data_IF_974387261019
#
_entry.id   IF_974387261019
#
_cell.length_a   1.000
_cell.length_b   1.000
_cell.length_c   1.000
_cell.angle_alpha   90.00
_cell.angle_beta   90.00
_cell.angle_gamma   90.00
#
_symmetry.space_group_name_H-M   'P 1'
#
loop_
_entity.id
_entity.type
_entity.pdbx_description
1 polymer ?
#
# COMPACT_ATOMS: atom_id res chain seq x y z
N UNK A 1 24.99 8.44 -3.65
CA UNK A 1 23.97 7.32 -2.81
C UNK A 1 24.11 6.93 -1.32
N UNK A 2 25.38 7.24 -0.67
CA UNK A 2 25.55 6.62 0.73
C UNK A 2 24.79 7.75 1.72
N UNK A 3 24.93 8.73 1.48
CA UNK A 3 24.05 9.80 1.96
C UNK A 3 22.62 10.27 2.29
N UNK A 4 22.20 9.96 1.23
CA UNK A 4 20.87 9.57 0.71
C UNK A 4 19.99 8.30 1.19
N UNK A 5 20.66 7.16 1.03
CA UNK A 5 20.31 5.68 1.69
C UNK A 5 20.11 6.00 3.19
N UNK A 6 21.59 6.51 3.83
CA UNK A 6 21.37 6.90 5.21
C UNK A 6 20.55 7.69 5.52
N UNK A 7 19.70 8.86 4.95
CA UNK A 7 19.12 9.38 5.59
C UNK A 7 17.09 9.32 5.26
N UNK A 8 17.22 8.43 4.28
CA UNK A 8 15.94 7.52 3.81
C UNK A 8 16.01 6.91 4.61
N UNK A 9 16.71 5.50 5.21
CA UNK A 9 16.56 4.45 5.80
C UNK A 9 16.71 5.02 7.88
N UNK A 10 17.20 5.73 8.09
CA UNK A 10 16.95 6.76 9.20
C UNK A 10 15.43 7.54 9.23
N UNK A 11 14.78 8.41 8.54
CA UNK A 11 13.65 8.30 8.01
C UNK A 11 12.55 7.14 8.38
N UNK A 12 13.02 6.57 7.44
CA UNK A 12 11.97 5.29 7.83
C UNK A 12 12.10 4.40 9.05
N UNK A 13 13.47 4.60 9.60
CA UNK A 13 13.82 3.85 11.21
C UNK A 13 12.62 4.76 12.28
N UNK A 14 12.79 6.38 12.04
CA UNK A 14 12.45 6.94 12.48
C UNK A 14 10.34 7.08 12.64
N UNK A 15 10.42 6.77 11.09
CA UNK A 15 8.34 6.58 11.12
C UNK A 15 8.16 5.19 11.67
N UNK A 16 8.68 4.36 11.30
CA UNK A 16 8.36 2.78 12.63
C UNK A 16 9.00 3.29 13.92
N UNK A 17 9.59 3.63 14.27
CA UNK A 17 9.86 4.16 16.18
C UNK A 17 8.26 4.95 16.67
N UNK A 18 7.66 5.79 15.80
CA UNK A 18 6.50 6.80 16.14
C UNK A 18 5.41 6.20 16.68
N UNK A 19 5.07 4.86 16.14
CA UNK A 19 4.01 3.97 16.60
C UNK A 19 4.24 2.93 17.43
N UNK A 20 5.14 2.89 18.47
CA UNK A 20 5.05 1.91 19.48
C UNK A 20 4.47 2.10 20.65
N UNK A 21 3.50 3.58 21.33
CA UNK A 21 3.28 3.80 22.28
C UNK A 21 1.40 3.76 22.87
N UNK A 22 1.04 2.84 21.54
CA UNK A 22 -0.19 2.32 21.87
C UNK A 22 -0.02 0.57 22.69
N UNK A 23 -0.60 0.79 24.11
CA UNK A 23 -0.76 -0.57 24.72
C UNK A 23 -2.39 -1.27 24.26
N UNK A 24 -2.33 -2.24 24.27
CA UNK A 24 -3.74 -2.70 24.10
C UNK A 24 -3.97 -4.07 24.04
N UNK A 25 -4.95 -4.71 24.65
CA UNK A 25 -4.93 -5.68 24.95
C UNK A 25 -5.22 -6.90 24.05
N UNK A 26 -4.29 -8.33 23.90
CA UNK A 26 -4.30 -9.15 22.81
C UNK A 26 -4.87 -10.21 22.92
N UNK A 27 -5.46 -10.72 21.98
CA UNK A 27 -6.60 -11.69 21.69
C UNK A 27 -5.25 -12.66 20.85
N UNK A 28 -5.28 -13.98 21.40
CA UNK A 28 -3.98 -14.78 20.81
C UNK A 28 -4.00 -15.41 19.15
N UNK A 29 -4.87 -14.58 18.18
CA UNK A 29 -4.64 -14.78 16.75
C UNK A 29 -3.36 -14.23 16.01
N UNK A 30 -2.89 -12.92 16.53
CA UNK A 30 -1.83 -12.37 15.80
C UNK A 30 -0.54 -12.80 16.27
N UNK A 31 -0.48 -13.61 14.94
CA UNK A 31 1.10 -13.75 15.44
C UNK A 31 2.27 -12.74 15.53
N UNK A 32 1.66 -11.84 14.96
CA UNK A 32 2.76 -10.59 14.79
C UNK A 32 2.87 -10.15 16.14
N UNK A 33 3.61 -9.64 16.74
CA UNK A 33 3.85 -8.98 18.17
C UNK A 33 3.04 -7.67 18.35
N UNK A 34 2.25 -7.56 20.04
CA UNK A 34 1.20 -6.56 20.19
C UNK A 34 1.95 -5.32 20.16
N UNK A 35 1.39 -4.06 19.27
CA UNK A 35 2.11 -2.93 18.60
C UNK A 35 1.86 -2.64 17.20
N UNK A 36 2.16 -4.08 16.14
CA UNK A 36 2.16 -3.59 15.01
C UNK A 36 1.23 -3.21 14.38
N UNK A 37 1.29 -1.76 14.19
CA UNK A 37 -0.33 -1.52 12.87
C UNK A 37 -0.18 -2.44 11.88
N UNK A 38 -1.74 -2.27 11.28
CA UNK A 38 -2.14 -2.66 10.14
C UNK A 38 -1.61 -1.97 8.65
N UNK A 39 -1.33 -0.90 9.12
CA UNK A 39 -0.54 -0.33 8.33
C UNK A 39 1.16 -1.19 7.75
N UNK A 40 2.05 -0.96 8.59
CA UNK A 40 2.91 -1.92 9.13
C UNK A 40 2.92 -3.09 8.10
N UNK A 41 2.07 -3.60 8.30
CA UNK A 41 1.41 -5.16 8.33
C UNK A 41 1.26 -5.30 6.76
N UNK A 42 0.54 -4.53 6.18
CA UNK A 42 0.38 -4.26 4.69
C UNK A 42 1.33 -4.01 3.71
N UNK A 43 2.36 -3.13 4.10
CA UNK A 43 3.45 -2.66 3.73
C UNK A 43 4.73 -4.33 3.94
N UNK A 44 4.74 -4.93 4.60
CA UNK A 44 5.44 -6.12 4.75
C UNK A 44 4.68 -7.24 4.09
N UNK A 45 3.78 -7.32 4.11
CA UNK A 45 2.84 -8.28 3.16
C UNK A 45 3.21 -8.39 1.76
N UNK A 46 3.14 -6.89 1.16
CA UNK A 46 3.78 -6.63 -0.41
C UNK A 46 5.11 -6.70 -0.65
N UNK A 47 5.99 -6.13 0.56
CA UNK A 47 7.62 -6.95 0.10
C UNK A 47 7.62 -8.01 0.08
N UNK A 48 6.77 -8.79 0.97
CA UNK A 48 6.92 -10.10 0.60
C UNK A 48 6.36 -10.84 -0.62
N UNK A 49 5.04 -10.56 -0.89
CA UNK A 49 5.01 -10.63 -2.46
C UNK A 49 5.87 -10.21 -3.32
N UNK A 50 6.57 -8.66 -2.79
CA UNK A 50 7.41 -8.05 -4.27
C UNK A 50 8.64 -9.28 -4.31
N UNK A 51 9.10 -9.91 -3.13
CA UNK A 51 10.42 -11.06 -3.43
C UNK A 51 9.63 -12.24 -3.93
N UNK A 52 8.75 -12.60 -3.54
CA UNK A 52 8.48 -13.98 -4.19
C UNK A 52 7.95 -13.62 -5.56
N UNK A 53 7.75 -12.71 -6.03
CA UNK A 53 7.54 -12.74 -7.90
C UNK A 53 8.85 -12.34 -8.03
N UNK A 54 9.96 -11.50 -7.59
CA UNK A 54 11.41 -11.76 -8.12
C UNK A 54 11.88 -13.42 -7.96
N UNK A 55 12.37 -13.96 -7.01
CA UNK A 55 12.94 -15.12 -6.61
C UNK A 55 11.82 -15.87 -7.84
N UNK A 56 10.71 -16.13 -7.90
CA UNK A 56 9.90 -16.98 -8.50
C UNK A 56 10.10 -16.64 -9.86
N UNK A 57 10.33 -15.54 -10.28
CA UNK A 57 11.09 -15.10 -12.30
C UNK A 57 12.29 -15.51 -12.10
N UNK A 58 13.36 -15.48 -11.30
CA UNK A 58 14.54 -15.40 -11.31
C UNK A 58 14.66 -16.84 -11.66
N UNK A 59 14.22 -17.73 -10.40
CA UNK A 59 14.74 -18.95 -10.42
C UNK A 59 13.75 -19.95 -10.95
N UNK A 60 12.74 -19.44 -11.58
CA UNK A 60 12.13 -20.58 -11.95
C UNK A 60 10.98 -21.22 -11.64
N UNK A 61 10.54 -21.03 -10.18
CA UNK A 61 9.91 -21.86 -8.72
C UNK A 61 8.92 -22.63 -9.17
N UNK A 62 8.77 -23.63 -9.53
CA UNK A 62 7.26 -24.61 -9.28
C UNK A 62 6.37 -23.93 -8.22
N UNK A 63 5.30 -24.72 -8.56
CA UNK A 63 4.17 -24.11 -7.05
C UNK A 63 4.66 -24.47 -6.23
N UNK A 64 5.26 -26.01 -5.91
CA UNK A 64 5.82 -26.38 -4.51
C UNK A 64 6.57 -25.27 -3.45
N UNK A 65 7.83 -25.17 -4.68
CA UNK A 65 9.01 -24.43 -4.26
C UNK A 65 8.31 -22.81 -4.01
N UNK A 66 7.33 -22.18 -4.39
CA UNK A 66 6.67 -21.03 -4.43
C UNK A 66 5.90 -21.02 -2.58
N UNK A 67 5.66 -21.86 -2.75
CA UNK A 67 5.00 -22.20 -1.20
C UNK A 67 5.97 -22.57 -0.26
N UNK A 68 6.97 -23.19 -0.29
CA UNK A 68 7.77 -23.06 0.85
C UNK A 68 8.72 -21.85 0.92
N UNK A 69 8.96 -21.21 0.05
CA UNK A 69 9.55 -19.91 -0.35
C UNK A 69 8.73 -18.81 0.69
N UNK A 70 7.31 -19.14 0.37
CA UNK A 70 6.13 -17.65 0.77
C UNK A 70 6.74 -18.22 2.52
N UNK A 71 6.50 -19.21 2.83
CA UNK A 71 6.59 -19.86 4.43
C UNK A 71 7.58 -19.48 5.10
N UNK A 72 8.89 -19.39 4.06
CA UNK A 72 10.47 -18.92 4.86
C UNK A 72 10.19 -17.53 4.99
N UNK A 73 9.66 -16.62 3.76
CA UNK A 73 9.66 -15.78 3.71
C UNK A 73 8.95 -14.81 5.13
N UNK A 74 7.52 -15.42 5.79
CA UNK A 74 6.87 -15.36 6.40
C UNK A 74 7.65 -15.63 7.88
N UNK A 75 8.29 -16.35 7.99
CA UNK A 75 9.52 -16.96 8.95
C UNK A 75 10.35 -15.68 9.54
N UNK A 76 11.14 -15.21 8.74
CA UNK A 76 12.18 -14.26 8.56
C UNK A 76 11.53 -12.61 8.60
N UNK A 77 10.43 -12.46 8.36
CA UNK A 77 9.62 -11.34 8.01
C UNK A 77 9.34 -11.27 9.79
N UNK A 78 9.35 -12.52 10.62
CA UNK A 78 9.15 -12.28 12.29
C UNK A 78 10.21 -11.98 12.82
N UNK A 79 11.34 -12.49 12.23
CA UNK A 79 12.72 -12.14 12.65
C UNK A 79 12.52 -10.74 12.08
N UNK A 80 12.72 -10.46 11.27
CA UNK A 80 12.97 -9.24 10.79
C UNK A 80 12.59 -8.37 11.61
N UNK A 81 11.41 -8.15 11.79
CA UNK A 81 10.37 -6.83 13.49
C UNK A 81 11.47 -7.16 14.34
N UNK A 82 11.72 -8.13 14.85
CA UNK A 82 12.35 -8.48 16.25
C UNK A 82 14.00 -7.81 15.59
N UNK A 83 14.43 -8.25 14.86
CA UNK A 83 15.95 -7.76 14.29
C UNK A 83 15.77 -5.92 14.39
N UNK A 84 14.72 -5.34 13.07
CA UNK A 84 15.17 -4.31 13.64
C UNK A 84 15.02 -3.22 14.94
N UNK A 85 13.69 -3.85 15.44
CA UNK A 85 13.38 -3.32 16.44
C UNK A 85 14.67 -3.07 17.46
N UNK A 86 15.97 -4.35 18.18
CA UNK A 86 16.89 -5.00 18.29
C UNK A 86 17.87 -3.77 17.98
N UNK A 87 18.15 -3.28 16.74
CA UNK A 87 19.57 -3.08 15.70
C UNK A 87 18.66 -1.29 16.02
N UNK A 88 17.44 -0.83 15.86
CA UNK A 88 17.01 0.68 16.22
C UNK A 88 17.26 1.55 17.16
N UNK A 89 17.05 0.42 18.30
CA UNK A 89 17.57 0.53 19.82
C UNK A 89 18.90 1.34 20.18
N UNK A 90 19.82 0.38 19.80
CA UNK A 90 21.03 0.16 19.42
C UNK A 90 21.71 1.39 18.71
N UNK A 91 21.49 1.97 17.74
CA UNK A 91 21.67 2.65 16.75
C UNK A 91 21.20 4.30 17.30
N UNK A 92 20.04 4.39 17.97
CA UNK A 92 19.53 5.81 18.46
C UNK A 92 20.27 5.68 19.85
N UNK A 93 20.42 4.46 20.42
CA UNK A 93 21.04 5.19 21.56
C UNK A 93 22.75 5.73 21.30
N UNK A 94 23.59 5.03 20.57
CA UNK A 94 24.84 5.53 19.71
C UNK A 94 24.47 6.73 19.19
N UNK A 95 23.59 7.50 18.44
CA UNK A 95 23.65 8.28 17.79
C UNK A 95 23.58 9.23 19.17
N UNK A 96 22.65 9.11 19.94
CA UNK A 96 22.64 10.08 21.28
C UNK A 96 23.67 10.18 21.73
N UNK A 97 24.68 9.53 22.13
CA UNK A 97 26.13 9.12 22.44
C UNK A 97 26.99 10.60 21.80
N UNK A 98 26.63 10.04 20.26
CA UNK A 98 27.31 10.97 19.40
C UNK A 98 26.98 11.94 19.35
N UNK A 99 25.60 12.49 19.41
CA UNK A 99 25.24 14.21 19.58
C UNK A 99 25.52 14.72 20.92
N UNK A 100 25.51 14.36 21.63
CA UNK A 100 26.07 14.34 23.63
C UNK A 100 27.34 15.19 23.74
N UNK A 101 28.06 13.99 22.77
CA UNK A 101 29.78 14.46 22.22
C UNK A 101 30.32 15.73 21.54
N UNK A 102 28.95 16.31 20.33
CA UNK A 102 29.24 17.23 19.28
C UNK A 102 29.90 16.15 18.61
N UNK A 103 30.18 15.65 18.22
CA UNK A 103 30.65 14.58 17.18
C UNK A 103 30.03 14.52 15.83
N UNK A 104 28.38 14.54 15.73
CA UNK A 104 27.52 13.95 15.02
C UNK A 104 27.75 14.56 13.72
N UNK A 105 28.09 15.77 13.64
CA UNK A 105 28.29 16.33 12.63
C UNK A 105 29.61 16.24 12.21
N UNK A 106 30.42 16.08 12.83
CA UNK A 106 31.55 15.68 12.08
C UNK A 106 31.79 13.77 11.14
N UNK A 107 31.40 13.95 10.05
CA UNK A 107 31.61 12.41 9.34
C UNK A 107 32.88 11.84 9.15
N UNK A 108 33.85 12.50 9.35
CA UNK A 108 35.03 12.02 9.23
C UNK A 108 35.93 11.43 11.03
N UNK A 109 34.88 11.84 12.00
CA UNK A 109 35.20 11.24 13.38
C UNK A 109 35.15 9.84 13.54
N UNK A 110 36.11 8.77 13.91
CA UNK A 110 36.26 7.18 13.97
C UNK A 110 35.13 6.68 14.58
N UNK A 111 34.19 7.68 14.97
CA UNK A 111 32.88 6.86 15.45
C UNK A 111 31.68 6.80 15.20
N UNK A 112 32.06 8.19 14.39
CA UNK A 112 30.71 8.15 13.30
C UNK A 112 30.90 7.15 12.00
N UNK A 113 32.21 7.41 11.16
CA UNK A 113 32.02 6.31 10.35
C UNK A 113 31.99 4.88 11.27
N UNK A 114 32.69 4.56 12.55
CA UNK A 114 31.98 3.03 12.84
C UNK A 114 30.22 3.22 12.98
N UNK A 115 29.63 4.14 13.43
CA UNK A 115 28.51 4.07 13.76
C UNK A 115 27.68 3.75 12.14
N UNK A 116 28.23 4.43 10.82
CA UNK A 116 27.69 4.23 9.69
C UNK A 116 28.09 2.77 8.88
N UNK A 117 29.47 2.13 9.38
CA UNK A 117 29.74 0.75 9.15
C UNK A 117 28.49 -0.12 9.99
N UNK A 118 28.59 -0.02 10.93
CA UNK A 118 27.56 -0.21 12.39
C UNK A 118 26.05 -0.56 11.42
N UNK A 119 25.47 0.21 10.68
CA UNK A 119 24.47 0.38 10.01
C UNK A 119 24.38 -0.43 8.75
N UNK A 120 25.70 -0.13 8.08
CA UNK A 120 25.86 -1.00 7.00
C UNK A 120 25.83 -1.92 6.93
N UNK A 121 26.32 -2.83 8.00
CA UNK A 121 26.71 -4.11 8.20
C UNK A 121 25.24 -4.79 8.95
N UNK A 122 24.58 -4.14 9.55
CA UNK A 122 22.76 -4.51 9.69
C UNK A 122 21.93 -4.51 8.77
N UNK A 123 22.31 -3.56 8.21
CA UNK A 123 21.33 -3.84 6.08
C UNK A 123 21.68 -5.47 5.96
N UNK A 124 23.00 -5.78 6.15
CA UNK A 124 23.41 -7.24 5.93
C UNK A 124 23.37 -8.39 5.68
N UNK A 125 23.26 -8.10 7.28
CA UNK A 125 22.63 -9.01 8.76
C UNK A 125 20.98 -9.17 8.67
N UNK A 126 20.46 -8.20 8.05
CA UNK A 126 19.07 -8.51 8.19
C UNK A 126 18.20 -9.67 7.66
N UNK A 127 17.28 -10.37 8.37
CA UNK A 127 16.76 -11.76 8.21
C UNK A 127 15.93 -11.63 6.50
N UNK A 128 15.72 -10.68 5.64
CA UNK A 128 14.81 -10.64 4.58
C UNK A 128 15.67 -10.08 3.42
N UNK A 129 17.19 -10.02 3.84
CA UNK A 129 18.26 -10.13 3.38
C UNK A 129 18.49 -10.97 2.07
N UNK A 130 17.97 -9.93 0.71
CA UNK A 130 17.63 -10.67 -0.85
C UNK A 130 18.75 -11.76 -0.75
N UNK A 131 20.38 -11.89 -0.32
CA UNK A 131 21.20 -12.29 -0.93
C UNK A 131 21.26 -13.86 0.42
N UNK A 132 20.46 -13.88 1.15
CA UNK A 132 19.99 -14.60 2.42
C UNK A 132 19.40 -15.47 1.95
N UNK A 133 18.61 -14.88 1.34
CA UNK A 133 17.26 -15.60 1.13
C UNK A 133 17.40 -17.06 -0.49
N UNK A 134 18.18 -16.25 -1.13
CA UNK A 134 18.67 -16.66 -2.32
C UNK A 134 20.00 -17.75 -1.90
N UNK A 135 20.87 -17.87 -1.08
CA UNK A 135 21.26 -18.32 -0.28
C UNK A 135 20.67 -19.66 0.10
N UNK A 136 19.28 -19.57 1.08
CA UNK A 136 18.65 -20.51 1.41
C UNK A 136 17.93 -21.50 0.64
N UNK A 137 17.24 -20.31 -0.84
CA UNK A 137 16.94 -21.43 -1.61
C UNK A 137 17.88 -22.04 -2.73
N UNK A 138 18.69 -21.79 -2.95
CA UNK A 138 19.98 -22.28 -3.49
C UNK A 138 20.25 -23.86 -2.81
N UNK A 139 20.39 -23.65 -1.62
CA UNK A 139 20.22 -25.44 -0.75
C UNK A 139 19.22 -26.28 -1.25
N UNK A 140 18.41 -25.87 -1.80
CA UNK A 140 17.41 -26.34 -1.90
C UNK A 140 16.66 -26.93 -3.92
N UNK A 141 17.58 -26.14 -4.62
CA UNK A 141 17.75 -25.91 -5.82
C UNK A 141 19.14 -26.95 -6.61
N UNK A 142 18.89 -27.48 -7.59
CA UNK A 142 19.95 -28.27 -8.67
C UNK A 142 20.81 -26.90 -9.12
N UNK A 143 22.35 -27.38 -8.97
CA UNK A 143 23.60 -26.58 -8.62
C UNK A 143 23.16 -25.53 -9.91
N UNK A 144 22.78 -25.87 -11.22
CA UNK A 144 22.84 -25.61 -12.13
C UNK A 144 21.82 -24.32 -12.19
N UNK A 145 20.75 -25.03 -11.89
CA UNK A 145 19.49 -23.78 -11.61
C UNK A 145 19.27 -22.63 -11.15
N UNK A 146 20.47 -23.02 -9.47
CA UNK A 146 21.09 -21.86 -8.80
C UNK A 146 21.78 -21.35 -9.15
N UNK A 147 22.75 -21.17 -10.08
CA UNK A 147 23.54 -20.59 -10.94
C UNK A 147 22.85 -19.62 -11.77
N UNK A 148 22.31 -20.08 -12.59
CA UNK A 148 21.34 -18.98 -13.87
C UNK A 148 20.37 -18.69 -13.09
N UNK A 149 19.61 -18.80 -12.00
CA UNK A 149 19.04 -17.94 -11.14
C UNK A 149 19.34 -16.69 -10.62
N UNK A 150 20.88 -17.18 -9.81
CA UNK A 150 21.32 -16.12 -9.19
C UNK A 150 21.88 -15.10 -10.05
N UNK A 151 22.03 -15.39 -11.03
CA UNK A 151 22.34 -14.20 -12.32
C UNK A 151 21.18 -13.30 -12.72
N UNK A 152 20.20 -14.39 -13.23
CA UNK A 152 18.70 -13.39 -13.54
C UNK A 152 18.21 -12.69 -12.14
N UNK A 153 18.29 -13.16 -11.09
CA UNK A 153 17.33 -12.11 -9.19
C UNK A 153 18.69 -11.11 -10.00
N UNK A 154 20.35 -11.03 -10.62
CA UNK A 154 21.23 -9.59 -10.47
C UNK A 154 20.48 -8.91 -11.32
N UNK A 155 20.33 -9.17 -12.54
CA UNK A 155 19.75 -8.44 -13.62
C UNK A 155 18.20 -8.05 -13.19
N UNK A 156 17.41 -8.43 -12.23
CA UNK A 156 16.53 -8.08 -11.81
C UNK A 156 16.44 -7.03 -10.71
N UNK A 157 16.90 -7.10 -10.27
CA UNK A 157 17.88 -5.91 -8.66
C UNK A 157 18.20 -4.69 -9.78
N UNK A 158 19.41 -4.79 -10.85
CA UNK A 158 20.04 -3.70 -11.90
C UNK A 158 18.87 -3.00 -12.33
N UNK A 159 17.57 -3.90 -12.86
CA UNK A 159 16.92 -2.92 -14.05
C UNK A 159 15.90 -2.14 -12.51
N UNK A 160 15.50 -2.85 -11.34
CA UNK A 160 14.77 -2.18 -10.67
C UNK A 160 15.06 -1.16 -10.12
N UNK A 161 16.68 -0.95 -9.92
CA UNK A 161 17.49 -0.41 -9.42
C UNK A 161 17.91 1.02 -10.70
N UNK A 162 17.66 0.59 -11.83
CA UNK A 162 17.43 1.77 -12.65
C UNK A 162 16.28 1.91 -13.57
N UNK A 163 15.23 1.75 -12.99
CA UNK A 163 14.03 2.12 -12.59
C UNK A 163 13.36 3.40 -11.86
N UNK A 164 14.43 3.08 -10.49
CA UNK A 164 13.94 3.64 -9.42
C UNK A 164 14.89 4.78 -9.53
N UNK A 165 16.24 5.50 -10.19
CA UNK A 165 16.83 5.89 -10.34
C UNK A 165 15.86 6.99 -11.60
N UNK A 166 15.59 6.61 -12.70
CA UNK A 166 14.42 7.05 -13.34
C UNK A 166 13.96 8.17 -13.25
N UNK A 167 12.69 7.11 -12.06
CA UNK A 167 11.66 7.73 -11.18
C UNK A 167 12.48 9.10 -10.25
N UNK A 168 12.89 8.89 -9.72
CA UNK A 168 13.66 10.09 -9.43
C UNK A 168 14.56 10.99 -10.05
N UNK A 169 14.98 11.15 -11.02
CA UNK A 169 15.42 11.98 -12.07
C UNK A 169 14.09 12.65 -12.25
N UNK A 170 12.88 12.04 -12.49
CA UNK A 170 11.86 12.40 -13.66
C UNK A 170 11.12 13.32 -12.25
N UNK A 171 10.56 12.71 -10.97
CA UNK A 171 10.26 13.55 -10.05
C UNK A 171 11.23 14.67 -9.60
N UNK A 172 12.31 14.88 -9.72
CA UNK A 172 13.51 16.36 -9.03
C UNK A 172 13.09 17.20 -11.07
N UNK A 173 12.89 16.58 -11.69
CA UNK A 173 12.48 17.13 -12.60
C UNK A 173 11.60 18.37 -12.60
N UNK A 174 10.27 17.07 -12.62
CA UNK A 174 9.11 17.76 -12.05
C UNK A 174 9.16 19.06 -10.66
N UNK A 175 10.09 18.24 -9.99
CA UNK A 175 9.84 19.59 -8.83
C UNK A 175 10.58 21.16 -9.66
N UNK A 176 11.80 20.52 -9.57
CA UNK A 176 13.02 21.98 -10.38
C UNK A 176 11.63 23.16 -11.07
N UNK A 177 11.06 21.78 -12.06
CA UNK A 177 9.96 23.08 -13.07
C UNK A 177 8.58 23.50 -12.18
N UNK A 178 8.26 22.95 -11.51
CA UNK A 178 7.13 23.53 -10.39
C UNK A 178 8.00 24.63 -9.18
N UNK A 179 9.21 24.77 -9.28
CA UNK A 179 10.00 25.74 -8.17
C UNK A 179 10.23 26.48 -9.18
N UNK A 180 10.18 26.86 -10.45
CA UNK A 180 10.58 27.71 -11.56
C UNK A 180 9.27 28.20 -11.78
N UNK A 181 8.30 27.76 -12.00
CA UNK A 181 7.01 28.02 -11.96
C UNK A 181 6.30 29.00 -10.88
N UNK A 182 6.52 28.50 -9.87
CA UNK A 182 6.51 29.59 -9.14
C UNK A 182 7.59 30.57 -8.76
N UNK A 183 8.68 31.12 -9.29
CA UNK A 183 9.31 31.85 -9.27
C UNK A 183 9.07 32.81 -10.06
N UNK A 184 8.77 31.92 -11.30
CA UNK A 184 8.09 33.01 -12.70
C UNK A 184 6.77 33.91 -12.15
N UNK A 185 6.22 33.50 -11.38
CA UNK A 185 4.74 33.69 -11.10
C UNK A 185 5.09 35.04 -9.86
N UNK A 186 5.97 34.76 -8.56
CA UNK A 186 5.98 35.49 -7.87
C UNK A 186 7.09 36.86 -8.59
N UNK A 187 8.20 36.82 -9.81
CA UNK A 187 8.73 37.47 -10.70
C UNK A 187 7.59 38.76 -11.63
N UNK A 188 6.54 37.60 -12.25
CA UNK A 188 5.66 38.70 -12.79
C UNK A 188 4.68 39.26 -11.87
N UNK A 189 4.21 39.00 -10.58
CA UNK A 189 3.79 39.81 -9.64
C UNK A 189 3.81 40.89 -8.85
N UNK A 190 5.60 41.49 -9.53
CA UNK A 190 6.47 42.40 -8.82
C UNK A 190 6.33 43.61 -9.71
N UNK A 191 6.00 43.48 -11.00
CA UNK A 191 5.77 43.94 -12.20
C UNK A 191 4.42 44.56 -12.08
N UNK A 192 3.68 44.63 -11.21
CA UNK A 192 2.41 44.60 -10.66
C UNK A 192 2.55 46.29 -9.64
N UNK A 193 3.68 47.13 -10.29
CA UNK A 193 3.88 47.90 -9.10
C UNK A 193 3.21 48.73 -8.21
N UNK A 194 3.65 48.94 -6.84
CA UNK A 194 2.89 50.33 -6.24
C UNK A 194 2.39 51.81 -6.50
N UNK A 195 3.21 52.17 -8.13
CA UNK A 195 2.96 53.46 -8.36
C UNK A 195 2.02 54.09 -8.93
N UNK A 196 0.74 53.15 -8.99
CA UNK A 196 -0.48 53.59 -10.06
C UNK A 196 -1.57 53.73 -8.91
N UNK A 197 -1.67 54.75 -8.43
CA UNK A 197 -3.42 55.41 -7.50
C UNK A 197 -4.12 55.31 -9.26
N UNK A 198 -4.14 54.00 -9.84
CA UNK A 198 -5.95 54.22 -10.00
C UNK A 198 -6.36 54.29 -8.88
N UNK A 199 -7.18 54.97 -8.40
CA UNK A 199 -8.51 54.66 -7.78
C UNK A 199 -9.48 53.60 -8.47
N UNK A 200 -9.73 52.46 -7.94
CA UNK A 200 -10.74 51.54 -8.41
C UNK A 200 -11.79 52.46 -8.11
N UNK A 201 -12.78 52.93 -9.27
CA UNK A 201 -14.17 53.48 -9.33
C UNK A 201 -14.51 52.97 -8.23
N UNK A 202 -15.15 53.52 -6.88
CA UNK A 202 -16.56 52.73 -6.28
C UNK A 202 -17.31 52.55 -7.14
N UNK A 203 -17.55 51.90 -7.65
CA UNK A 203 -18.77 51.49 -8.69
C UNK A 203 -19.81 50.55 -7.87
N UNK A 204 -20.68 51.05 -7.56
CA UNK A 204 -22.07 50.40 -6.40
C UNK A 204 -22.44 49.55 -7.59
N UNK A 205 -22.15 49.62 -8.84
CA UNK A 205 -22.77 48.33 -9.46
C UNK A 205 -21.80 47.45 -9.82
N UNK A 206 -20.75 47.00 -9.19
CA UNK A 206 -19.95 45.88 -9.64
C UNK A 206 -20.25 44.30 -8.66
N UNK A 207 -21.24 44.31 -8.34
CA UNK A 207 -21.79 42.86 -7.90
C UNK A 207 -22.81 41.82 -9.27
N UNK A 208 -22.73 42.56 -9.92
CA UNK A 208 -23.00 41.82 -11.27
C UNK A 208 -22.93 41.64 -12.48
N UNK A 209 -21.18 41.99 -12.86
CA UNK A 209 -20.53 41.62 -14.02
C UNK A 209 -19.37 41.33 -14.25
N UNK A 210 -18.84 40.08 -13.59
CA UNK A 210 -17.42 39.70 -14.32
C UNK A 210 -17.57 39.34 -15.68
N UNK A 211 -16.95 40.44 -16.53
CA UNK A 211 -16.76 40.36 -17.79
C UNK A 211 -15.43 39.23 -17.49
N UNK A 212 -15.36 38.20 -18.57
CA UNK A 212 -15.34 37.03 -19.07
C UNK A 212 -13.48 37.55 -19.72
N UNK A 213 -12.50 36.99 -18.69
CA UNK A 213 -11.01 37.59 -19.23
C UNK A 213 -10.99 36.49 -20.05
N UNK A 214 -10.66 36.82 -21.52
CA UNK A 214 -10.57 36.19 -22.53
C UNK A 214 -9.19 36.48 -22.96
N UNK A 215 -8.05 35.19 -22.72
CA UNK A 215 -6.87 35.24 -23.30
C UNK A 215 -6.77 34.88 -24.55
N UNK A 216 -6.35 35.48 -25.74
CA UNK A 216 -5.98 34.57 -26.97
C UNK A 216 -4.38 34.00 -27.07
N UNK A 217 -4.69 33.06 -27.70
CA UNK A 217 -2.86 32.37 -27.67
C UNK A 217 -2.71 32.75 -28.93
N UNK A 218 -1.10 32.25 -29.19
CA UNK A 218 -0.70 32.60 -30.62
C UNK A 218 -1.11 32.23 -31.83
N UNK A 219 -2.13 31.49 -31.71
CA UNK A 219 -3.25 31.05 -32.96
C UNK A 219 -4.28 31.60 -32.68
N UNK A 220 -4.81 32.96 -31.95
CA UNK A 220 -5.58 33.36 -32.00
C UNK A 220 -7.17 33.13 -31.98
N UNK A 221 -7.46 31.76 -31.13
CA UNK A 221 -8.18 31.05 -30.45
C UNK A 221 -8.56 31.44 -29.23
N UNK A 222 -9.65 31.90 -28.65
CA UNK A 222 -9.68 32.63 -27.33
C UNK A 222 -10.93 31.57 -26.27
N UNK A 223 -9.92 31.20 -25.66
CA UNK A 223 -10.36 30.15 -24.56
C UNK A 223 -10.67 31.35 -23.10
N UNK A 224 -12.15 30.84 -22.76
CA UNK A 224 -12.79 31.49 -21.63
C UNK A 224 -12.52 30.61 -20.59
N UNK A 225 -11.80 30.84 -19.71
CA UNK A 225 -11.48 30.07 -18.34
C UNK A 225 -12.84 30.49 -17.24
N UNK A 226 -13.11 29.10 -16.81
CA UNK A 226 -14.88 28.96 -15.93
C UNK A 226 -14.17 29.93 -14.35
N UNK A 227 -14.83 30.83 -14.26
CA UNK A 227 -14.36 31.88 -13.08
C UNK A 227 -14.43 30.94 -11.65
N UNK A 228 -13.07 31.02 -10.87
CA UNK A 228 -13.44 30.47 -9.65
C UNK A 228 -14.22 31.06 -8.92
N UNK A 229 -15.07 30.56 -8.17
CA UNK A 229 -16.15 31.10 -7.04
C UNK A 229 -14.97 30.79 -5.86
N UNK A 230 -14.70 31.92 -5.19
CA UNK A 230 -13.94 31.70 -3.84
C UNK A 230 -13.81 30.61 -2.98
N UNK A 231 -13.08 29.49 -3.09
CA UNK A 231 -12.71 28.66 -1.69
C UNK A 231 -12.53 29.51 -0.39
N UNK A 232 -13.14 28.73 0.77
CA UNK A 232 -12.90 29.56 1.73
C UNK A 232 -12.02 28.89 2.15
N UNK A 233 -10.66 30.11 2.44
CA UNK A 233 -9.67 29.81 3.71
C UNK A 233 -9.42 28.41 3.96
N UNK A 234 -9.23 27.60 3.45
CA UNK A 234 -8.68 26.33 4.29
C UNK A 234 -7.23 26.24 5.05
N UNK A 235 -7.75 26.45 6.52
CA UNK A 235 -7.06 26.89 7.39
C UNK A 235 -6.46 25.19 7.71
N UNK A 236 -6.08 24.74 6.26
CA UNK A 236 -5.11 23.33 7.30
C UNK A 236 -3.89 23.14 7.59
N UNK A 237 -3.47 23.13 8.58
CA UNK A 237 -2.77 23.02 9.53
C UNK A 237 -1.37 22.42 8.58
N UNK A 238 -0.25 22.62 9.00
CA UNK A 238 1.02 22.75 8.40
C UNK A 238 1.45 21.24 8.55
N UNK A 239 2.09 20.11 7.50
CA UNK A 239 2.42 18.76 8.23
C UNK A 239 3.32 18.95 9.56
N UNK A 240 2.92 18.86 10.78
CA UNK A 240 3.43 18.33 11.92
C UNK A 240 2.71 18.99 13.07
N UNK A 241 1.82 19.97 12.53
CA UNK A 241 0.92 20.92 13.74
C UNK A 241 -0.28 20.18 14.20
N UNK A 242 -0.42 20.13 15.46
CA UNK A 242 -1.79 19.18 16.25
C UNK A 242 -3.07 20.29 15.96
N UNK A 243 -4.09 19.73 15.21
CA UNK A 243 -5.13 20.73 15.23
C UNK A 243 -5.82 20.70 16.53
N UNK A 244 -6.54 22.10 16.77
CA UNK A 244 -7.06 22.77 17.54
C UNK A 244 -8.00 21.68 18.74
N UNK A 245 -8.68 20.52 17.99
CA UNK A 245 -8.97 19.53 18.52
C UNK A 245 -8.40 18.55 19.65
N UNK A 246 -7.02 17.78 18.90
CA UNK A 246 -6.39 17.29 19.46
C UNK A 246 -4.98 18.27 20.33
N UNK A 247 -5.12 19.42 20.64
CA UNK A 247 -4.30 20.30 21.45
C UNK A 247 -5.18 20.55 22.48
N UNK A 248 -6.64 20.46 22.04
CA UNK A 248 -7.21 20.37 23.66
C UNK A 248 -7.53 19.06 24.58
N UNK A 249 -7.19 17.90 23.92
CA UNK A 249 -7.42 16.82 24.17
C UNK A 249 -6.06 16.08 24.69
N UNK A 250 -4.95 17.21 24.58
CA UNK A 250 -3.35 16.90 25.18
C UNK A 250 -3.40 17.46 25.93
N UNK A 251 -3.80 18.80 25.89
CA UNK A 251 -4.26 19.46 27.44
C UNK A 251 -5.04 19.02 28.22
N UNK A 252 -5.81 18.21 28.16
CA UNK A 252 -6.75 17.64 28.70
C UNK A 252 -6.42 16.34 29.73
N UNK A 253 -5.61 15.51 28.84
CA UNK A 253 -4.67 14.54 29.46
C UNK A 253 -3.35 15.05 30.72
N UNK A 254 -2.95 15.99 29.80
CA UNK A 254 -1.81 16.69 31.13
C UNK A 254 -2.28 17.42 31.94
N UNK A 255 -3.72 18.11 32.06
CA UNK A 255 -3.96 18.24 33.60
C UNK A 255 -4.61 17.43 33.86
N UNK A 256 -5.01 16.21 33.47
CA UNK A 256 -5.53 15.09 34.59
C UNK A 256 -4.03 14.09 34.82
N UNK A 257 -2.98 14.46 34.25
CA UNK A 257 -1.82 14.16 35.01
C UNK A 257 -1.19 15.54 36.23
N UNK A 258 -1.61 16.25 36.13
CA UNK A 258 -1.01 17.29 37.17
C UNK A 258 -2.00 16.93 38.43
N UNK A 259 -3.44 16.42 38.13
CA UNK A 259 -4.57 16.55 39.36
C UNK A 259 -4.43 15.19 39.93
N UNK A 260 -3.42 14.67 39.76
CA UNK A 260 -2.94 12.80 40.76
C UNK A 260 -3.85 12.25 40.61
N UNK A 261 -4.76 11.92 39.13
CA UNK A 261 -6.06 11.09 39.50
C UNK A 261 -5.85 9.56 38.83
N UNK A 262 -4.01 9.07 38.90
CA UNK A 262 -4.26 7.85 39.05
C UNK A 262 -4.31 6.92 39.98
N UNK A 263 -4.99 6.05 40.45
CA UNK A 263 -5.41 4.80 41.27
C UNK A 263 -4.28 3.96 41.02
N UNK A 264 -3.22 4.02 42.36
CA UNK A 264 -2.34 2.99 42.06
C UNK A 264 -3.11 1.32 41.79
N UNK A 265 -2.98 0.94 40.79
CA UNK A 265 -3.70 -0.79 40.71
C UNK A 265 -2.47 -1.82 41.58
N UNK A 266 -3.90 -2.93 41.38
CA UNK A 266 -3.57 -3.70 42.71
C UNK A 266 -1.87 -4.13 43.12
N UNK A 267 -1.05 -4.05 43.81
CA UNK A 267 -0.04 -5.23 44.15
C UNK A 267 -0.43 -6.26 44.58
N UNK A 268 0.56 -7.22 43.51
CA UNK A 268 0.80 -8.18 44.03
C UNK A 268 0.62 -9.50 42.96
N UNK A 269 1.41 -9.98 42.75
CA UNK A 269 2.17 -11.64 42.55
C UNK A 269 3.60 -11.86 42.37
N UNK A 270 4.31 -12.50 43.77
CA UNK A 270 5.74 -12.95 43.84
C UNK A 270 5.63 -14.07 42.76
N UNK A 271 6.69 -13.98 41.65
CA UNK A 271 7.46 -15.47 41.13
C UNK A 271 8.27 -15.52 41.85
N UNK A 272 8.08 -17.07 42.02
CA UNK A 272 9.95 -17.77 43.17
C UNK A 272 10.87 -17.54 41.80
N UNK A 273 12.03 -17.75 42.42
CA UNK A 273 13.20 -17.76 41.86
C UNK A 273 13.44 -19.24 41.67
N UNK A 274 14.15 -19.88 40.83
CA UNK A 274 14.55 -21.14 40.77
C UNK A 274 15.83 -20.97 39.67
N UNK A 275 17.04 -21.41 40.78
CA UNK A 275 18.62 -21.51 39.96
C UNK A 275 18.59 -22.88 40.02
N UNK A 276 19.25 -23.39 38.62
CA UNK A 276 20.48 -24.13 38.17
C UNK A 276 19.98 -25.74 38.53
N UNK A 277 20.50 -26.26 38.21
CA UNK A 277 21.43 -27.49 37.76
C UNK A 277 20.46 -28.52 36.74
N UNK A 278 20.69 -28.78 36.09
CA UNK A 278 21.28 -30.37 35.37
C UNK A 278 21.33 -30.82 33.84
N UNK A 279 22.27 -31.36 33.35
CA UNK A 279 22.76 -32.02 32.15
C UNK A 279 22.40 -32.99 32.24
N UNK A 280 21.55 -33.34 31.30
CA UNK A 280 21.61 -34.91 30.65
C UNK A 280 22.62 -35.18 29.84
N UNK A 281 23.19 -35.92 29.66
CA UNK A 281 24.07 -37.40 28.54
C UNK A 281 22.92 -37.54 27.33
N UNK A 282 23.68 -37.44 26.31
CA UNK A 282 22.73 -37.40 25.16
C UNK A 282 22.90 -39.77 25.03
N UNK A 283 21.83 -39.87 25.24
CA UNK A 283 21.78 -41.37 24.66
C UNK A 283 20.46 -41.46 23.75
N UNK A 284 20.82 -42.00 22.78
CA UNK A 284 20.91 -42.44 21.61
C UNK A 284 19.16 -43.23 21.83
N UNK A 285 18.15 -42.57 21.29
CA UNK A 285 16.82 -43.16 20.84
C UNK A 285 16.95 -43.77 19.30
N UNK A 286 17.10 -45.09 19.28
CA UNK A 286 16.65 -45.22 17.73
C UNK A 286 15.17 -45.33 18.00
N UNK A 287 14.36 -44.87 16.96
CA UNK A 287 13.33 -44.82 16.57
C UNK A 287 13.07 -45.52 16.09
N UNK A 288 12.69 -46.91 16.28
CA UNK A 288 11.72 -47.64 14.97
C UNK A 288 10.36 -47.00 14.49
N UNK A 289 10.55 -47.09 13.59
CA UNK A 289 9.27 -46.38 12.45
C UNK A 289 8.63 -47.59 12.38
N UNK A 290 7.54 -47.08 13.02
CA UNK A 290 6.08 -47.77 12.76
C UNK A 290 5.57 -47.90 11.28
N UNK A 291 4.98 -49.22 10.96
CA UNK A 291 4.82 -49.66 9.24
C UNK A 291 3.91 -48.39 8.79
N UNK A 292 3.50 -47.95 7.45
CA UNK A 292 2.48 -47.11 7.38
C UNK A 292 1.55 -47.85 6.87
N UNK A 293 0.15 -47.24 7.37
CA UNK A 293 -1.22 -47.83 6.75
C UNK A 293 -1.41 -47.79 5.47
N UNK A 294 -1.36 -49.22 5.11
CA UNK A 294 -1.78 -49.40 3.60
C UNK A 294 -3.54 -49.20 3.43
N UNK A 295 -3.24 -47.69 2.73
CA UNK A 295 -4.82 -47.36 2.07
C UNK A 295 -5.21 -48.17 1.18
N UNK A 296 -5.84 -49.27 1.10
CA UNK A 296 -6.46 -49.70 -0.05
C UNK A 296 -7.35 -49.45 -0.29
N UNK A 297 -7.16 -48.42 -1.88
CA UNK A 297 -8.35 -48.09 -2.56
C UNK A 297 -9.24 -49.19 -3.01
N UNK A 298 -10.11 -49.53 -2.24
CA UNK A 298 -10.99 -50.55 -3.23
C UNK A 298 -12.27 -49.69 -4.23
N UNK A 299 -11.28 -50.45 -5.36
CA UNK A 299 -12.71 -49.97 -6.71
C UNK A 299 -13.35 -50.55 -6.76
N UNK A 300 -14.73 -49.65 -6.08
CA UNK A 300 -16.02 -50.81 -6.43
C UNK A 300 -16.62 -50.36 -8.02
N UNK A 301 -16.84 -51.34 -8.57
CA UNK A 301 -17.39 -51.05 -9.81
C UNK A 301 -19.04 -50.21 -9.77
N UNK A 302 -19.28 -49.56 -10.07
CA UNK A 302 -20.98 -49.50 -9.81
C UNK A 302 -21.16 -48.84 -11.41
N UNK A 303 -21.40 -50.24 -12.03
CA UNK A 303 -22.54 -50.29 -13.30
C UNK A 303 -23.79 -48.87 -13.52
N UNK A 304 -24.01 -48.43 -14.02
CA UNK A 304 -25.22 -47.43 -14.07
C UNK A 304 -26.41 -48.26 -14.93
N UNK A 305 -27.51 -48.74 -14.36
CA UNK A 305 -28.91 -49.25 -14.59
C UNK A 305 -29.93 -48.68 -14.48
N UNK A 306 -30.30 -47.35 -14.96
CA UNK A 306 -31.68 -46.54 -14.35
C UNK A 306 -31.87 -45.05 -14.75
N UNK A 307 -32.40 -45.30 -16.39
CA UNK A 307 -32.86 -44.33 -17.16
C UNK A 307 -34.17 -44.02 -16.54
N UNK A 308 -35.23 -42.98 -16.29
CA UNK A 308 -35.98 -42.39 -17.07
C UNK A 308 -36.11 -41.09 -17.87
N UNK A 309 -36.40 -41.45 -19.01
CA UNK A 309 -37.20 -40.79 -19.94
C UNK A 309 -37.36 -39.50 -19.43
N UNK A 310 -37.55 -38.54 -19.98
CA UNK A 310 -38.50 -37.30 -19.44
C UNK A 310 -38.09 -36.19 -18.90
N UNK A 311 -37.14 -35.11 -18.67
CA UNK A 311 -37.40 -33.81 -18.29
C UNK A 311 -36.68 -33.08 -19.21
N UNK A 312 -37.67 -32.43 -19.82
CA UNK A 312 -37.16 -31.14 -20.58
C UNK A 312 -35.86 -30.69 -20.39
N UNK A 313 -35.13 -30.75 -20.77
CA UNK A 313 -34.12 -29.78 -20.58
C UNK A 313 -34.42 -28.18 -20.94
N UNK A 314 -34.33 -26.93 -19.79
CA UNK A 314 -34.86 -25.96 -19.30
C UNK A 314 -33.81 -24.84 -20.47
N UNK A 315 -35.01 -24.55 -21.77
CA UNK A 315 -34.34 -23.27 -22.47
C UNK A 315 -32.58 -22.63 -21.82
N UNK A 316 -31.55 -22.79 -22.57
CA UNK A 316 -30.79 -22.11 -22.02
C UNK A 316 -31.28 -20.67 -22.88
N UNK A 317 -31.23 -19.76 -21.30
CA UNK A 317 -31.81 -18.44 -21.47
C UNK A 317 -30.82 -18.10 -22.66
N UNK A 318 -31.32 -17.19 -23.68
CA UNK A 318 -30.23 -16.22 -24.84
C UNK A 318 -29.58 -15.15 -23.93
N UNK A 319 -28.60 -15.55 -23.56
CA UNK A 319 -27.55 -14.16 -23.08
C UNK A 319 -27.65 -13.06 -23.67
N UNK A 320 -28.39 -11.99 -23.20
CA UNK A 320 -28.36 -10.73 -24.17
C UNK A 320 -27.23 -10.06 -23.53
N UNK A 321 -26.85 -9.91 -24.94
CA UNK A 321 -25.82 -9.01 -25.24
C UNK A 321 -25.74 -7.92 -24.18
N UNK A 322 -24.82 -7.74 -23.48
CA UNK A 322 -25.63 -6.53 -22.18
C UNK A 322 -24.52 -5.42 -23.02
N UNK A 323 -24.90 -4.32 -23.72
CA UNK A 323 -24.11 -3.41 -23.84
C UNK A 323 -23.54 -2.89 -22.62
N UNK A 324 -22.49 -3.06 -22.42
CA UNK A 324 -21.88 -2.35 -20.96
C UNK A 324 -21.05 -0.95 -20.96
N UNK A 325 -21.38 -0.08 -20.28
CA UNK A 325 -21.20 1.56 -20.32
C UNK A 325 -19.68 1.43 -20.15
N UNK A 326 -18.82 2.23 -20.53
CA UNK A 326 -17.49 2.11 -20.34
C UNK A 326 -17.19 2.57 -18.74
N UNK A 327 -16.46 1.87 -18.18
CA UNK A 327 -16.08 2.16 -16.82
C UNK A 327 -15.60 3.25 -16.13
N UNK A 328 -16.06 4.43 -15.38
CA UNK A 328 -14.87 5.14 -14.88
C UNK A 328 -13.86 4.96 -14.67
N UNK A 329 -12.85 5.58 -14.64
CA UNK A 329 -11.16 5.78 -14.02
C UNK A 329 -11.54 5.05 -12.54
N UNK A 330 -10.82 4.38 -11.96
CA UNK A 330 -10.73 4.08 -10.79
C UNK A 330 -10.81 4.60 -9.20
N UNK A 331 -10.28 5.48 -9.29
CA UNK A 331 -10.64 6.46 -8.21
C UNK A 331 -12.05 6.41 -8.33
N UNK A 332 -12.67 7.01 -9.46
CA UNK A 332 -14.19 6.92 -9.60
C UNK A 332 -14.84 6.66 -9.32
N UNK A 333 -14.51 4.99 -8.40
CA UNK A 333 -15.41 3.79 -8.32
C UNK A 333 -15.86 4.16 -6.84
N UNK A 334 -14.75 4.77 -5.96
CA UNK A 334 -15.06 5.11 -4.41
C UNK A 334 -15.98 6.09 -4.02
N UNK A 335 -16.16 6.79 -5.63
CA UNK A 335 -16.95 7.95 -5.62
C UNK A 335 -18.83 7.59 -6.06
N UNK A 336 -18.33 6.92 -6.97
CA UNK A 336 -20.32 5.68 -7.47
C UNK A 336 -20.77 5.31 -6.05
N UNK A 337 -19.77 4.38 -5.57
CA UNK A 337 -20.27 3.49 -3.96
C UNK A 337 -20.59 4.62 -2.94
N UNK A 338 -19.71 5.59 -2.77
CA UNK A 338 -20.72 6.86 -1.61
C UNK A 338 -21.72 7.17 -2.07
N UNK A 339 -21.73 7.92 -3.52
CA UNK A 339 -23.29 8.19 -4.13
C UNK A 339 -24.15 7.67 -4.10
N UNK A 340 -24.27 6.18 -4.38
CA UNK A 340 -25.19 4.84 -4.15
C UNK A 340 -25.17 4.79 -3.36
N UNK A 341 -24.88 4.64 -2.24
CA UNK A 341 -24.76 4.27 -0.46
C UNK A 341 -25.78 5.52 0.20
N UNK A 342 -25.50 6.79 -0.40
CA UNK A 342 -26.18 8.14 0.18
C UNK A 342 -27.83 8.07 -0.51
N UNK A 343 -27.53 7.87 -2.13
CA UNK A 343 -28.84 7.80 -2.55
C UNK A 343 -29.93 6.82 -2.07
N UNK A 344 -29.61 5.58 -1.95
CA UNK A 344 -30.33 4.39 -1.57
C UNK A 344 -30.95 4.42 0.03
N UNK A 345 -29.50 5.41 0.69
CA UNK A 345 -29.71 5.67 2.25
C UNK A 345 -29.45 3.72 3.24
N UNK A 346 -27.98 3.74 2.80
CA UNK A 346 -26.99 2.55 3.40
C UNK A 346 -27.27 3.05 4.70
N UNK A 347 -27.18 1.75 5.64
CA UNK A 347 -26.99 1.65 6.75
C UNK A 347 -25.48 1.60 7.18
N UNK A 348 -24.78 1.51 8.23
CA UNK A 348 -23.15 1.51 8.29
C UNK A 348 -22.91 0.07 8.01
N UNK A 349 -23.52 -1.12 8.37
CA UNK A 349 -23.66 -2.46 8.09
C UNK A 349 -23.15 -2.64 6.39
N UNK A 350 -24.12 -1.92 5.56
CA UNK A 350 -24.39 -1.58 4.56
C UNK A 350 -23.31 -1.39 3.88
N UNK A 351 -22.63 0.12 4.27
CA UNK A 351 -21.73 0.71 3.82
C UNK A 351 -20.20 -0.37 4.19
N UNK A 352 -20.12 -0.71 5.50
CA UNK A 352 -19.08 -1.93 5.72
C UNK A 352 -18.83 -2.90 4.50
N UNK A 353 -19.74 -3.46 4.22
CA UNK A 353 -20.23 -4.71 3.34
C UNK A 353 -19.82 -3.85 1.91
N UNK A 354 -19.99 -2.72 1.30
CA UNK A 354 -20.03 -2.08 0.26
C UNK A 354 -18.61 -1.58 -0.33
N UNK A 355 -17.84 -1.28 0.89
CA UNK A 355 -16.27 -1.19 0.48
C UNK A 355 -15.52 -1.94 1.04
N UNK A 356 -15.86 -3.28 1.01
CA UNK A 356 -14.91 -4.68 1.49
C UNK A 356 -15.29 -5.17 -0.23
N UNK A 357 -16.67 -5.19 -0.43
CA UNK A 357 -16.82 -5.64 -2.08
C UNK A 357 -15.72 -4.63 -3.25
N UNK A 358 -16.06 -3.30 -2.65
CA UNK A 358 -15.20 -2.13 -3.52
C UNK A 358 -13.50 -2.51 -3.34
N UNK A 359 -12.86 -3.04 -2.19
CA UNK A 359 -11.70 -3.07 -2.06
C UNK A 359 -11.25 -4.04 -2.75
N UNK A 360 -11.97 -5.32 -2.74
CA UNK A 360 -11.84 -6.61 -3.63
C UNK A 360 -12.25 -6.36 -5.33
N UNK A 361 -13.05 -5.75 -5.84
CA UNK A 361 -13.00 -5.49 -7.18
C UNK A 361 -12.11 -4.38 -7.97
N UNK A 362 -11.29 -3.43 -6.97
CA UNK A 362 -10.49 -2.70 -7.05
C UNK A 362 -9.28 -3.35 -7.18
N UNK A 363 -9.02 -4.27 -6.11
CA UNK A 363 -7.64 -5.43 -6.25
C UNK A 363 -7.54 -6.13 -7.10
N UNK A 364 -8.51 -7.17 -8.01
CA UNK A 364 -8.79 -7.56 -8.79
C UNK A 364 -8.09 -7.17 -10.19
N UNK A 365 -9.60 -5.71 -10.14
CA UNK A 365 -9.00 -4.70 -11.60
C UNK A 365 -7.59 -4.43 -11.87
N UNK A 366 -6.59 -3.79 -10.52
CA UNK A 366 -5.01 -3.44 -10.33
C UNK A 366 -4.38 -4.66 -10.78
N UNK A 367 -4.56 -6.05 -9.99
CA UNK A 367 -3.87 -7.13 -10.99
C UNK A 367 -4.48 -7.59 -12.48
N UNK A 368 -5.19 -7.35 -12.83
CA UNK A 368 -5.76 -7.50 -14.36
C UNK A 368 -4.76 -6.06 -15.14
N UNK A 369 -5.13 -5.32 -14.70
CA UNK A 369 -3.65 -4.05 -15.71
C UNK A 369 -2.13 -4.57 -15.06
N UNK A 370 -1.89 -4.69 -13.96
CA UNK A 370 -0.73 -5.28 -13.61
C UNK A 370 -0.21 -6.45 -14.25
N UNK A 371 -0.87 -7.23 -14.75
CA UNK A 371 -0.27 -8.48 -15.52
C UNK A 371 -0.77 -8.67 -17.29
N UNK A 372 -1.22 -7.07 -17.31
CA UNK A 372 -0.93 -6.67 -18.98
C UNK A 372 -0.54 -5.13 -19.01
N UNK A 373 0.43 -5.05 -18.07
CA UNK A 373 0.64 -3.96 -18.75
C UNK A 373 1.56 -3.12 -19.57
N UNK A 374 2.32 -4.74 -20.01
CA UNK A 374 3.16 -4.59 -21.02
C UNK A 374 1.92 -3.87 -22.64
N UNK A 375 1.13 -4.80 -22.54
CA UNK A 375 0.10 -4.30 -23.51
C UNK A 375 -0.94 -2.72 -23.63
N UNK A 376 -1.09 -2.89 -22.37
CA UNK A 376 -1.80 -1.06 -22.21
C UNK A 376 -0.18 0.01 -22.39
N UNK A 377 0.84 -0.14 -22.16
CA UNK A 377 1.94 0.40 -22.76
C UNK A 377 2.28 -0.03 -24.22
N UNK A 378 1.66 -0.80 -24.34
CA UNK A 378 1.85 -0.76 -26.21
C UNK A 378 1.40 -0.39 -27.33
N UNK A 379 -0.02 -0.14 -26.59
CA UNK A 379 -1.34 0.51 -27.07
C UNK A 379 -1.23 2.05 -27.03
N UNK A 380 -0.86 2.33 -25.85
CA UNK A 380 -0.42 3.89 -25.68
C UNK A 380 0.45 4.22 -26.55
N UNK A 381 1.12 3.72 -27.13
CA UNK A 381 2.49 4.33 -27.90
C UNK A 381 1.98 3.63 -29.58
N UNK A 382 1.26 3.36 -29.89
CA UNK A 382 0.52 3.59 -31.45
C UNK A 382 0.22 4.74 -31.53
N UNK A 383 0.37 5.20 -33.14
CA UNK A 383 0.53 6.46 -33.34
C UNK A 383 -1.17 6.93 -34.18
N UNK A 384 -1.52 5.81 -34.65
CA UNK A 384 -3.20 6.20 -35.40
C UNK A 384 -3.62 5.92 -34.22
N UNK A 385 -4.56 7.16 -34.04
CA UNK A 385 -5.39 7.69 -32.42
C UNK A 385 -6.50 5.99 -32.66
N UNK A 386 -7.25 5.61 -34.11
CA UNK A 386 -8.48 5.22 -33.49
C UNK A 386 -7.52 3.91 -33.34
N UNK A 387 -6.31 2.71 -33.81
CA UNK A 387 -5.96 1.35 -33.21
C UNK A 387 -5.83 1.43 -31.76
N UNK A 388 -4.99 2.77 -31.48
CA UNK A 388 -4.93 2.91 -30.15
C UNK A 388 -6.46 2.85 -28.77
N UNK A 389 -7.15 3.33 -29.70
CA UNK A 389 -8.24 3.91 -28.82
C UNK A 389 -9.51 2.49 -28.66
N UNK A 390 -8.96 1.53 -29.57
CA UNK A 390 -9.99 0.39 -29.89
C UNK A 390 -9.10 -0.97 -28.96
N UNK A 391 -7.43 -0.82 -29.43
CA UNK A 391 -6.85 -1.84 -28.64
C UNK A 391 -7.36 -1.03 -27.05
N UNK A 392 -6.80 -0.22 -26.64
CA UNK A 392 -7.66 0.35 -25.25
C UNK A 392 -8.66 0.14 -24.81
N UNK A 393 -9.87 0.11 -25.49
CA UNK A 393 -11.36 -0.13 -25.42
C UNK A 393 -11.24 -1.73 -25.32
N UNK A 394 -10.57 -2.98 -26.10
CA UNK A 394 -10.76 -3.70 -25.73
C UNK A 394 -9.54 -4.13 -24.79
N UNK A 395 -8.71 -3.50 -24.16
CA UNK A 395 -8.08 -3.60 -22.63
C UNK A 395 -8.71 -3.48 -21.66
N UNK A 396 -9.77 -2.69 -21.86
CA UNK A 396 -10.98 -2.19 -20.81
C UNK A 396 -11.50 -2.84 -20.56
N UNK A 397 -11.89 -3.67 -21.69
CA UNK A 397 -13.44 -4.50 -21.48
C UNK A 397 -13.42 -5.71 -20.25
N UNK A 398 -12.76 -6.13 -19.68
CA UNK A 398 -12.51 -6.67 -18.41
C UNK A 398 -12.78 -6.17 -17.38
N UNK A 399 -12.12 -4.93 -16.90
CA UNK A 399 -12.38 -3.82 -16.16
C UNK A 399 -14.09 -2.95 -15.98
N UNK A 400 -14.22 -3.26 -16.93
CA UNK A 400 -15.73 -2.69 -17.49
C UNK A 400 -16.50 -3.90 -17.11
N UNK A 401 -16.32 -4.89 -17.27
CA UNK A 401 -17.38 -6.10 -16.56
C UNK A 401 -17.01 -6.48 -15.02
N UNK A 402 -15.86 -5.75 -14.25
CA UNK A 402 -15.70 -6.00 -12.53
C UNK A 402 -16.27 -4.85 -12.49
N UNK A 403 -16.39 -3.57 -13.30
CA UNK A 403 -17.48 -2.42 -12.80
C UNK A 403 -18.84 -2.68 -12.61
N UNK A 404 -19.76 -3.34 -13.69
CA UNK A 404 -21.00 -3.65 -13.73
C UNK A 404 -21.30 -5.29 -12.62
N UNK A 405 -20.17 -5.55 -12.30
CA UNK A 405 -20.13 -6.98 -11.57
C UNK A 405 -19.98 -6.03 -9.93
N UNK A 406 -19.88 -5.06 -9.64
CA UNK A 406 -19.50 -4.21 -8.33
C UNK A 406 -20.60 -3.52 -8.42
N UNK A 407 -21.64 -2.74 -9.31
CA UNK A 407 -22.69 -2.40 -9.50
C UNK A 407 -23.84 -3.46 -8.36
N UNK A 408 -23.64 -4.87 -9.51
CA UNK A 408 -24.65 -6.03 -9.35
C UNK A 408 -24.80 -6.22 -7.77
N UNK A 409 -23.47 -6.26 -7.45
CA UNK A 409 -23.46 -6.59 -5.65
C UNK A 409 -23.49 -5.70 -4.90
N UNK A 410 -23.23 -4.26 -5.19
CA UNK A 410 -24.05 -3.16 -4.21
C UNK A 410 -25.87 -3.28 -4.42
N UNK A 411 -26.16 -2.95 -5.74
CA UNK A 411 -27.54 -3.40 -5.59
C UNK A 411 -27.91 -4.54 -4.83
N UNK A 412 -27.39 -5.70 -4.29
CA UNK A 412 -27.86 -6.99 -4.07
C UNK A 412 -27.62 -6.44 -2.49
N UNK A 413 -27.11 -5.46 -1.63
CA UNK A 413 -27.11 -5.36 -0.79
C UNK A 413 -28.00 -4.40 0.00
N UNK A 414 -28.69 -4.05 -0.78
CA UNK A 414 -29.72 -3.34 -0.66
C UNK A 414 -31.36 -4.28 -0.13
N UNK A 415 -32.18 -3.29 0.79
CA UNK A 415 -32.45 -4.21 1.51
C UNK A 415 -34.22 -4.47 0.45
N UNK A 416 -35.05 -5.00 0.92
CA UNK A 416 -36.81 -4.99 -0.36
C UNK A 416 -37.50 -3.95 0.18
N UNK A 417 -37.55 -3.15 0.83
CA UNK A 417 -37.94 -1.98 1.30
C UNK A 417 -36.96 -0.41 0.26
N UNK A 418 -35.78 -0.64 0.92
CA UNK A 418 -34.44 0.35 -0.26
C UNK A 418 -35.04 0.05 -1.94
N UNK A 419 -34.80 -1.26 -2.50
CA UNK A 419 -35.22 -1.22 -3.40
C UNK A 419 -36.66 -0.71 -4.02
N UNK A 420 -37.90 -0.97 -3.44
CA UNK A 420 -39.45 -0.29 -3.82
C UNK A 420 -38.98 0.92 -3.82
N UNK A 421 -38.68 1.81 -2.59
CA UNK A 421 -38.58 3.63 -2.74
C UNK A 421 -37.43 3.80 -3.99
N UNK A 422 -36.24 3.03 -4.21
CA UNK A 422 -35.23 3.10 -5.24
C UNK A 422 -36.17 3.04 -6.65
N UNK A 423 -37.33 2.19 -6.78
CA UNK A 423 -37.96 2.37 -8.06
C UNK A 423 -39.18 3.17 -7.93
N UNK A 424 -39.71 3.67 -6.73
CA UNK A 424 -41.07 4.72 -6.69
C UNK A 424 -40.32 5.97 -6.82
N UNK A 425 -39.20 5.88 -6.89
CA UNK A 425 -38.64 7.83 -6.92
C UNK A 425 -38.09 7.89 -8.89
N UNK A 426 -37.80 6.96 -9.36
CA UNK A 426 -37.86 7.03 -10.84
C UNK A 426 -38.95 7.44 -11.55
N UNK A 427 -39.97 7.53 -10.75
CA UNK A 427 -41.18 8.27 -12.06
C UNK A 427 -41.56 9.60 -11.81
#
# INVERSE_FOLDING_TARGET
MSRFFNRVCVAILMMLVSATTVSGQNDGSDLLAPGFDQASREGWEFEIQHQMQAFSSAYGLDPQLQTLLQTELQARLIAQVAYDRQTTEAILKKTQELEAAGLLENEEAPEVKALNAQMAAQSFNAPLNEERVADWLEQRLPAAVATEGRQRLREIRDLRLQKHLESEYAFQAESAAKRDLGEAIVQGSVLISADGVTPLPNDPVNDRYYTEIRVRDAGGEVIVAPGRKGSPVSEAPMPGELTKAERLRQAEIEAAEREGRRKPGPAGLVSPSHEMTERPAHESIVVEQPPAPQVTVQVAPTTPSGQPTGRAAPAVPTAKEVVYAKAPPLDDWDKYVQEHAKQVGFDEAQITRAQAVLKDMKRRANQYRMSRSDQFAAAALKTDAKDRDAMMKELNKPIDAMFEELKQRIDSLMTLEQRQKAAAGKK
#
